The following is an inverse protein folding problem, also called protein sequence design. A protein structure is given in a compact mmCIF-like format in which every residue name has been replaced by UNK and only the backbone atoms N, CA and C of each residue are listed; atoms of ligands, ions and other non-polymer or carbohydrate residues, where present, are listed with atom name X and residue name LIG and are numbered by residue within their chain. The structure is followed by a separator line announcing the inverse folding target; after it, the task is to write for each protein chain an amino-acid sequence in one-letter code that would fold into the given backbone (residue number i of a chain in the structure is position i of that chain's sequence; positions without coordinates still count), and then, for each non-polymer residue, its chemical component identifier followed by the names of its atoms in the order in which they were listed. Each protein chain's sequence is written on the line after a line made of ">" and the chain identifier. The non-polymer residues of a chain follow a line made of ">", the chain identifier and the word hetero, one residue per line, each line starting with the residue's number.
data_IF_684692249190
#
_entry.id   IF_684692249190
#
_cell.length_a   1.000
_cell.length_b   1.000
_cell.length_c   1.000
_cell.angle_alpha   90.00
_cell.angle_beta   90.00
_cell.angle_gamma   90.00
#
_symmetry.space_group_name_H-M   'P 1'
#
loop_
_entity.id
_entity.type
_entity.pdbx_description
1 polymer ?
#
# COMPACT_ATOMS: atom_id res chain seq x y z
N UNK A 1 70.80 -21.76 -39.40
CA UNK A 1 71.45 -23.13 -38.90
C UNK A 1 70.97 -23.41 -37.88
N UNK A 2 69.05 -24.02 -37.59
CA UNK A 2 69.33 -25.58 -37.14
C UNK A 2 68.96 -25.37 -36.11
N UNK A 3 67.95 -26.02 -35.52
CA UNK A 3 67.10 -27.00 -34.89
C UNK A 3 68.04 -27.95 -33.86
N UNK A 4 67.55 -28.41 -32.07
CA UNK A 4 65.97 -28.61 -32.27
C UNK A 4 65.97 -28.62 -30.56
N UNK A 5 64.82 -29.10 -29.80
CA UNK A 5 63.86 -28.70 -28.92
C UNK A 5 63.92 -29.28 -27.48
N UNK A 6 63.32 -28.84 -26.15
CA UNK A 6 62.84 -29.70 -25.54
C UNK A 6 61.80 -29.03 -25.20
N UNK A 7 60.78 -30.43 -24.74
CA UNK A 7 59.08 -29.95 -24.53
C UNK A 7 58.53 -29.57 -22.81
N UNK A 8 57.37 -28.98 -23.16
CA UNK A 8 56.75 -28.17 -22.43
C UNK A 8 56.20 -29.03 -21.18
N UNK A 9 56.72 -27.95 -20.22
CA UNK A 9 56.29 -28.63 -18.61
C UNK A 9 54.25 -28.36 -18.29
N UNK A 10 54.03 -29.09 -18.52
CA UNK A 10 52.31 -28.65 -18.05
C UNK A 10 52.49 -27.70 -16.57
N UNK A 11 51.81 -26.80 -16.89
CA UNK A 11 51.69 -25.76 -15.34
C UNK A 11 50.67 -26.43 -14.73
N UNK A 12 50.05 -26.26 -13.58
CA UNK A 12 48.73 -26.73 -12.63
C UNK A 12 47.33 -26.15 -13.31
N UNK A 13 46.52 -27.04 -13.38
CA UNK A 13 45.29 -26.45 -13.64
C UNK A 13 44.54 -25.82 -12.24
N UNK A 14 44.13 -24.48 -12.50
CA UNK A 14 44.11 -23.92 -11.78
C UNK A 14 42.21 -24.35 -12.10
N UNK A 15 42.04 -25.09 -11.01
CA UNK A 15 40.35 -25.36 -10.70
C UNK A 15 39.86 -24.05 -10.06
N UNK A 16 39.40 -23.35 -10.82
CA UNK A 16 38.83 -22.27 -10.23
C UNK A 16 37.50 -22.71 -10.13
N UNK A 17 37.18 -23.47 -9.24
CA UNK A 17 36.07 -23.14 -8.26
C UNK A 17 35.49 -21.79 -7.63
N UNK A 18 35.27 -21.35 -8.76
CA UNK A 18 34.11 -19.78 -8.11
C UNK A 18 33.02 -20.23 -7.81
N UNK A 19 32.96 -20.61 -6.00
CA UNK A 19 31.70 -20.34 -5.42
C UNK A 19 31.21 -19.15 -6.28
N UNK A 20 29.81 -19.27 -6.30
CA UNK A 20 29.22 -18.33 -7.29
C UNK A 20 28.65 -17.77 -6.17
N UNK A 21 28.79 -16.65 -5.43
CA UNK A 21 27.67 -16.52 -4.56
C UNK A 21 25.87 -16.28 -4.75
N UNK A 22 25.41 -16.85 -4.28
CA UNK A 22 23.55 -17.35 -4.38
C UNK A 22 23.10 -16.06 -3.93
N UNK A 23 22.11 -15.38 -4.56
CA UNK A 23 21.44 -14.30 -4.62
C UNK A 23 20.73 -14.39 -3.43
N UNK A 24 20.26 -12.83 -3.26
CA UNK A 24 19.06 -12.47 -2.03
C UNK A 24 17.85 -13.58 -2.23
N UNK A 25 17.76 -13.87 -4.09
CA UNK A 25 16.27 -14.27 -3.88
C UNK A 25 16.76 -15.98 -4.62
N UNK A 26 17.81 -16.68 -4.52
CA UNK A 26 18.16 -18.12 -4.77
C UNK A 26 18.21 -18.26 -2.99
N UNK A 27 18.17 -17.84 -2.24
CA UNK A 27 18.78 -17.84 -1.00
C UNK A 27 17.18 -17.95 -0.07
N UNK A 28 16.49 -17.37 -0.70
CA UNK A 28 15.14 -17.23 -0.36
C UNK A 28 14.18 -18.19 -0.71
N UNK A 29 14.39 -18.65 -1.65
CA UNK A 29 13.92 -19.68 -2.63
C UNK A 29 14.10 -21.27 -1.85
N UNK A 30 15.45 -21.35 -1.72
CA UNK A 30 15.72 -22.71 -1.01
C UNK A 30 15.20 -22.19 0.40
N UNK A 31 15.20 -21.33 1.05
CA UNK A 31 14.08 -21.48 2.13
C UNK A 31 13.15 -21.80 2.65
N UNK A 32 11.95 -21.50 1.42
CA UNK A 32 10.92 -21.85 1.43
C UNK A 32 10.91 -23.33 0.81
N UNK A 33 11.85 -23.84 0.08
CA UNK A 33 11.52 -25.29 -0.18
C UNK A 33 11.91 -25.94 1.07
N UNK A 34 13.50 -25.68 1.53
CA UNK A 34 13.14 -26.67 3.42
C UNK A 34 11.83 -26.52 3.58
N UNK A 35 11.30 -25.23 4.13
CA UNK A 35 9.93 -24.82 5.04
C UNK A 35 8.84 -25.88 3.88
N UNK A 36 9.08 -25.66 3.05
CA UNK A 36 7.63 -26.64 2.12
C UNK A 36 8.13 -28.43 2.91
N UNK A 37 9.00 -28.55 2.39
CA UNK A 37 9.49 -29.72 2.72
C UNK A 37 8.90 -30.19 4.62
N UNK A 38 9.58 -29.40 5.30
CA UNK A 38 8.96 -29.73 6.74
C UNK A 38 7.77 -29.85 7.10
N UNK A 39 6.91 -29.00 6.45
CA UNK A 39 5.52 -28.56 6.40
C UNK A 39 4.63 -29.88 6.07
N UNK A 40 5.46 -30.66 4.89
CA UNK A 40 4.52 -31.58 3.97
C UNK A 40 5.28 -33.26 4.85
N UNK A 41 6.44 -32.91 5.50
CA UNK A 41 6.60 -34.16 6.01
C UNK A 41 5.83 -34.67 7.24
N UNK A 42 5.51 -33.58 7.77
CA UNK A 42 4.14 -33.26 9.20
C UNK A 42 2.61 -33.68 8.62
N UNK A 43 2.01 -35.05 7.96
CA UNK A 43 0.99 -34.90 6.86
C UNK A 43 -0.05 -35.34 7.72
N UNK A 44 0.38 -35.71 8.68
CA UNK A 44 -0.75 -36.16 10.20
C UNK A 44 -1.25 -35.30 10.57
N UNK A 45 -3.46 -35.63 10.59
CA UNK A 45 -4.55 -34.58 11.69
C UNK A 45 -4.40 -34.52 12.43
N UNK A 46 -3.38 -35.29 13.08
CA UNK A 46 -3.37 -35.63 15.23
C UNK A 46 -3.29 -33.78 15.79
N UNK A 47 -3.65 -34.04 16.66
CA UNK A 47 -3.75 -32.84 17.42
C UNK A 47 -1.99 -32.39 17.78
N UNK A 48 -1.18 -33.17 18.07
CA UNK A 48 0.17 -33.07 18.36
C UNK A 48 0.91 -32.63 17.19
N UNK A 49 0.86 -33.61 15.59
CA UNK A 49 1.44 -33.17 14.49
C UNK A 49 1.17 -31.69 13.94
N UNK A 50 -0.62 -31.28 13.76
CA UNK A 50 -0.62 -30.03 13.74
C UNK A 50 -0.07 -29.01 14.80
N UNK A 51 0.33 -29.10 15.89
CA UNK A 51 0.85 -28.12 16.85
C UNK A 51 2.27 -28.07 16.95
N UNK A 52 2.88 -29.37 15.82
CA UNK A 52 3.94 -29.46 15.36
C UNK A 52 4.46 -28.63 14.38
N UNK A 53 3.71 -28.61 13.34
CA UNK A 53 3.54 -27.95 11.69
C UNK A 53 3.12 -26.83 11.55
N UNK A 54 2.48 -25.99 12.92
CA UNK A 54 2.18 -24.32 12.68
C UNK A 54 3.19 -23.94 12.93
N UNK A 55 4.44 -23.63 13.48
CA UNK A 55 5.46 -23.20 13.53
C UNK A 55 6.03 -22.92 12.23
N UNK A 56 6.17 -24.27 11.34
CA UNK A 56 7.04 -23.97 10.04
C UNK A 56 5.81 -23.92 8.89
N UNK A 57 4.68 -23.40 9.21
CA UNK A 57 3.50 -23.04 8.23
C UNK A 57 3.20 -21.06 8.56
N UNK A 58 3.99 -20.85 9.64
CA UNK A 58 3.97 -19.53 9.97
C UNK A 58 5.37 -18.85 9.10
N UNK A 59 6.68 -19.60 9.46
CA UNK A 59 7.53 -19.42 8.99
C UNK A 59 7.62 -19.72 7.33
N UNK A 60 6.95 -20.24 7.16
CA UNK A 60 6.92 -20.77 5.20
C UNK A 60 6.34 -19.52 4.82
N UNK A 61 4.63 -19.04 5.47
CA UNK A 61 4.16 -17.91 4.93
C UNK A 61 4.81 -16.71 5.33
N UNK A 62 6.14 -16.46 6.47
CA UNK A 62 6.48 -15.88 5.95
C UNK A 62 7.45 -14.99 5.15
N UNK A 63 8.16 -16.11 4.80
CA UNK A 63 9.09 -16.39 3.79
C UNK A 63 8.52 -16.32 2.24
N UNK A 64 7.54 -16.46 2.19
CA UNK A 64 6.74 -16.96 0.65
C UNK A 64 6.36 -15.28 0.69
N UNK A 65 5.64 -14.47 1.58
CA UNK A 65 5.58 -12.77 0.91
C UNK A 65 6.72 -12.56 1.51
N UNK A 66 7.90 -12.23 2.62
CA UNK A 66 9.08 -11.90 1.73
C UNK A 66 9.29 -11.81 0.34
N UNK A 67 9.94 -13.15 0.04
CA UNK A 67 9.98 -13.50 -1.44
C UNK A 67 8.97 -12.74 -2.57
N UNK A 68 7.50 -12.92 -2.42
CA UNK A 68 6.48 -12.01 -3.18
C UNK A 68 6.89 -10.13 -3.43
N UNK A 69 7.01 -9.91 -2.19
CA UNK A 69 7.33 -8.61 -1.88
C UNK A 69 8.58 -8.44 -2.53
N UNK A 70 9.97 -8.77 -2.91
CA UNK A 70 10.76 -9.12 -3.37
C UNK A 70 10.59 -8.60 -4.57
N UNK A 71 9.74 -10.21 -5.59
CA UNK A 71 9.11 -10.15 -6.65
C UNK A 71 8.59 -8.64 -6.93
N UNK A 72 7.97 -8.65 -6.83
CA UNK A 72 6.75 -7.45 -6.53
C UNK A 72 8.12 -5.88 -7.07
N UNK A 73 8.67 -5.74 -5.55
CA UNK A 73 8.99 -4.23 -5.72
C UNK A 73 10.27 -4.62 -7.13
N UNK A 74 10.73 -5.74 -8.05
CA UNK A 74 11.71 -6.04 -8.78
C UNK A 74 10.87 -5.78 -10.03
N UNK A 75 9.54 -5.94 -10.08
CA UNK A 75 8.05 -6.08 -11.12
C UNK A 75 7.86 -4.53 -11.60
N UNK A 76 7.69 -3.74 -10.49
CA UNK A 76 7.48 -2.29 -10.84
C UNK A 76 8.38 -0.95 -10.58
N UNK A 77 9.92 -1.59 -10.39
CA UNK A 77 11.39 -0.81 -11.03
C UNK A 77 10.98 -0.79 -12.71
N UNK A 78 10.66 -2.26 -12.88
CA UNK A 78 10.80 -2.61 -14.59
C UNK A 78 9.42 -2.16 -15.27
N UNK A 79 8.56 -1.77 -13.93
CA UNK A 79 6.94 -1.09 -15.01
C UNK A 79 7.71 0.36 -15.08
N UNK A 80 8.25 1.19 -14.58
CA UNK A 80 8.86 2.47 -14.18
C UNK A 80 10.18 2.54 -15.28
N UNK A 81 11.04 1.83 -14.95
CA UNK A 81 11.93 1.65 -16.51
C UNK A 81 11.21 1.77 -18.22
N UNK A 82 10.21 0.81 -18.32
CA UNK A 82 9.19 0.81 -19.51
C UNK A 82 7.91 1.98 -19.46
N UNK A 83 7.89 2.83 -18.57
CA UNK A 83 7.70 3.93 -18.70
C UNK A 83 8.41 4.58 -18.98
N UNK A 84 9.78 5.21 -18.28
CA UNK A 84 10.48 5.81 -19.02
C UNK A 84 10.81 5.93 -20.05
N UNK A 85 10.64 4.58 -20.57
CA UNK A 85 11.10 4.60 -22.60
C UNK A 85 10.11 5.17 -22.94
N UNK A 86 8.64 4.81 -22.47
CA UNK A 86 7.37 5.40 -23.75
C UNK A 86 7.22 7.23 -23.35
N UNK A 87 7.76 6.93 -22.14
CA UNK A 87 6.88 8.81 -22.25
C UNK A 87 8.28 10.03 -21.98
N UNK A 88 9.71 9.18 -21.84
CA UNK A 88 10.52 10.18 -20.94
C UNK A 88 11.18 10.41 -19.83
N UNK A 89 11.93 10.55 -19.52
CA UNK A 89 12.64 10.65 -18.01
C UNK A 89 11.68 11.66 -17.16
N UNK A 90 11.02 11.10 -15.66
CA UNK A 90 10.85 11.22 -14.84
C UNK A 90 11.23 12.56 -14.44
N UNK A 91 10.72 13.57 -14.57
CA UNK A 91 11.36 15.01 -13.50
C UNK A 91 11.67 14.73 -12.13
N UNK A 92 13.24 15.05 -12.07
CA UNK A 92 13.37 14.50 -10.56
C UNK A 92 14.25 15.96 -10.08
N UNK A 93 14.68 16.52 -8.82
CA UNK A 93 15.43 17.06 -7.96
C UNK A 93 15.65 16.58 -6.45
N UNK A 94 17.36 16.87 -6.25
CA UNK A 94 17.80 16.55 -5.39
C UNK A 94 16.81 16.85 -3.90
N UNK A 95 16.65 16.08 -2.88
CA UNK A 95 16.55 16.27 -1.64
C UNK A 95 17.63 17.62 -0.82
N UNK A 96 16.99 18.39 -0.41
CA UNK A 96 18.11 19.60 0.18
C UNK A 96 18.78 19.34 1.15
N UNK A 97 18.38 18.06 1.80
CA UNK A 97 19.28 17.47 3.07
C UNK A 97 19.73 15.97 2.87
N UNK A 98 19.29 15.20 2.39
CA UNK A 98 20.12 14.02 1.43
C UNK A 98 20.46 13.94 0.54
N UNK A 99 20.06 14.74 -0.32
CA UNK A 99 20.85 15.11 -1.90
C UNK A 99 20.35 13.93 -2.76
N UNK A 100 19.63 12.86 -2.15
CA UNK A 100 18.72 12.24 -3.53
C UNK A 100 17.62 12.40 -4.07
N UNK A 101 17.78 11.82 -5.18
CA UNK A 101 16.80 12.28 -6.14
C UNK A 101 15.72 11.71 -6.25
N UNK A 102 14.43 12.88 -6.24
CA UNK A 102 13.31 13.22 -5.95
C UNK A 102 12.40 13.22 -6.98
N UNK A 103 11.49 12.02 -7.48
CA UNK A 103 10.54 12.39 -8.56
C UNK A 103 9.37 13.44 -7.76
N UNK A 104 10.25 14.77 -7.83
CA UNK A 104 8.53 16.20 -7.14
C UNK A 104 7.72 15.79 -7.30
N UNK A 105 7.18 15.88 -8.90
CA UNK A 105 6.06 15.92 -9.58
C UNK A 105 5.54 14.89 -9.77
N UNK A 106 5.97 13.92 -9.31
CA UNK A 106 5.00 12.53 -9.12
C UNK A 106 3.62 12.63 -7.83
N UNK A 107 3.86 12.88 -6.94
CA UNK A 107 2.82 13.19 -6.19
C UNK A 107 3.38 14.37 -5.23
N UNK A 108 2.35 14.91 -4.59
CA UNK A 108 2.48 15.51 -3.30
C UNK A 108 2.92 14.80 -2.29
N UNK A 109 2.40 13.91 -2.20
CA UNK A 109 2.92 13.05 -0.99
C UNK A 109 4.88 12.50 -0.71
N UNK A 110 5.45 12.88 -1.83
CA UNK A 110 7.02 12.40 -1.42
C UNK A 110 7.76 13.89 -1.24
N UNK A 111 7.32 14.92 -0.71
CA UNK A 111 7.87 15.86 -0.77
C UNK A 111 6.98 16.64 0.57
N UNK A 112 8.23 17.22 1.62
CA UNK A 112 7.39 18.85 2.53
C UNK A 112 8.23 19.82 1.94
N UNK A 113 6.86 20.78 1.43
CA UNK A 113 7.17 22.25 0.66
C UNK A 113 6.86 22.91 2.34
N UNK A 114 7.99 24.27 1.88
CA UNK A 114 8.16 25.43 2.63
C UNK A 114 7.61 26.50 2.24
N UNK A 115 6.45 27.03 2.65
CA UNK A 115 5.98 28.43 2.39
C UNK A 115 6.85 29.63 2.40
N UNK A 116 7.50 29.52 3.62
CA UNK A 116 8.55 30.79 3.75
C UNK A 116 9.30 31.12 2.25
N UNK A 117 9.68 30.34 2.07
CA UNK A 117 11.24 30.06 1.08
C UNK A 117 10.73 29.47 -0.62
N UNK A 118 9.61 28.79 -0.43
CA UNK A 118 8.90 28.46 -1.69
C UNK A 118 9.84 26.65 -1.95
N UNK A 119 10.95 26.28 -1.55
CA UNK A 119 11.54 24.84 -1.74
C UNK A 119 11.02 23.67 -0.95
N UNK A 120 11.61 22.78 -0.82
CA UNK A 120 11.01 21.42 -0.30
C UNK A 120 12.76 20.24 -0.20
N UNK A 121 11.85 19.03 1.03
CA UNK A 121 13.11 18.51 1.25
C UNK A 121 11.91 16.92 1.00
N UNK A 122 12.26 16.18 0.71
CA UNK A 122 11.99 14.84 0.96
C UNK A 122 10.93 14.02 1.99
N UNK A 123 10.08 13.37 2.38
CA UNK A 123 9.49 12.90 3.68
C UNK A 123 9.82 12.40 4.56
N UNK A 124 10.83 11.65 4.15
CA UNK A 124 11.76 11.09 4.88
C UNK A 124 12.85 11.91 5.72
N UNK A 125 12.92 12.56 5.27
CA UNK A 125 14.03 13.88 6.36
C UNK A 125 12.75 14.72 6.72
N UNK A 126 12.06 15.01 6.52
CA UNK A 126 10.65 15.76 7.20
C UNK A 126 10.44 15.18 8.46
N UNK A 127 10.16 13.91 7.67
CA UNK A 127 9.97 12.89 9.51
C UNK A 127 10.92 12.73 10.43
N UNK A 128 12.69 13.05 9.55
CA UNK A 128 13.87 12.44 11.06
C UNK A 128 13.98 13.40 11.63
N UNK A 129 13.90 15.04 11.00
CA UNK A 129 13.53 16.19 11.57
C UNK A 129 12.73 16.03 12.35
N UNK A 130 11.54 15.82 12.23
CA UNK A 130 9.94 16.02 13.46
C UNK A 130 10.47 14.98 14.55
N UNK A 131 11.07 13.85 14.04
CA UNK A 131 11.48 13.08 15.35
C UNK A 131 12.36 13.43 16.09
N UNK A 132 13.38 14.05 15.57
CA UNK A 132 15.00 14.59 16.23
C UNK A 132 14.69 15.06 17.45
N UNK A 133 13.32 15.94 17.69
CA UNK A 133 12.83 17.20 18.72
C UNK A 133 13.79 18.16 18.76
N UNK A 134 14.20 18.56 17.21
CA UNK A 134 15.23 20.02 17.04
C UNK A 134 13.61 21.06 16.50
N UNK A 135 13.04 21.29 17.57
CA UNK A 135 11.43 21.88 16.37
C UNK A 135 10.49 21.79 17.79
N UNK A 136 10.41 22.09 19.12
CA UNK A 136 9.10 22.53 19.74
C UNK A 136 7.97 23.85 19.17
N UNK A 137 7.33 23.37 18.30
CA UNK A 137 5.83 23.86 17.95
C UNK A 137 5.20 22.83 17.38
N UNK A 138 3.74 22.98 17.02
CA UNK A 138 2.85 22.41 16.69
C UNK A 138 3.07 20.66 15.14
N UNK A 139 4.21 21.82 14.61
CA UNK A 139 4.71 20.79 13.31
C UNK A 139 5.74 19.83 12.94
N UNK A 140 6.39 19.97 14.41
CA UNK A 140 7.72 19.57 14.89
C UNK A 140 9.03 20.49 14.78
N UNK A 141 8.74 21.57 14.10
CA UNK A 141 10.19 21.87 13.13
C UNK A 141 9.81 23.80 13.76
N UNK A 142 11.23 24.11 14.84
CA UNK A 142 11.08 25.57 15.06
C UNK A 142 11.53 26.50 14.41
N UNK A 143 11.91 26.23 12.89
CA UNK A 143 11.93 27.03 12.06
C UNK A 143 12.18 25.96 10.76
N UNK A 144 12.00 26.84 9.38
CA UNK A 144 12.18 26.21 7.96
C UNK A 144 13.87 25.28 8.21
N UNK A 145 13.97 24.31 7.70
CA UNK A 145 15.59 23.92 7.49
C UNK A 145 16.31 24.01 6.48
N UNK A 146 15.97 25.21 6.11
CA UNK A 146 16.50 25.71 4.44
C UNK A 146 16.17 26.86 4.97
N UNK A 147 15.73 27.77 4.78
CA UNK A 147 15.80 29.26 5.08
C UNK A 147 15.85 29.72 6.48
N UNK A 148 15.79 28.91 7.39
CA UNK A 148 15.58 29.37 9.13
C UNK A 148 14.67 30.29 9.44
N UNK A 149 13.66 30.83 8.65
CA UNK A 149 12.41 31.67 9.40
C UNK A 149 11.87 30.46 10.18
N UNK A 150 11.50 31.00 11.10
CA UNK A 150 10.75 30.68 12.50
C UNK A 150 9.21 30.22 12.29
N UNK A 151 8.64 29.36 11.92
CA UNK A 151 7.32 28.51 11.48
C UNK A 151 6.38 28.99 12.90
N UNK A 152 5.83 30.46 12.94
CA UNK A 152 4.93 30.44 13.88
C UNK A 152 3.48 30.42 13.58
N UNK A 153 2.76 30.33 14.38
CA UNK A 153 1.62 30.02 14.04
C UNK A 153 0.29 31.17 12.95
N UNK A 154 1.03 30.81 12.20
CA UNK A 154 0.01 32.15 10.89
C UNK A 154 -0.96 32.23 10.73
N UNK A 155 -2.07 32.86 10.62
CA UNK A 155 -3.21 33.14 10.24
C UNK A 155 -3.70 32.47 8.83
N UNK A 156 -4.64 32.13 8.73
CA UNK A 156 -4.71 31.56 6.97
C UNK A 156 -4.93 32.93 6.29
N UNK A 157 -4.99 33.76 6.49
CA UNK A 157 -4.77 35.41 5.79
C UNK A 157 -3.25 35.59 5.84
N UNK A 158 -2.44 35.56 6.41
CA UNK A 158 -1.03 35.39 6.68
C UNK A 158 -0.58 34.06 5.66
N UNK A 159 -0.88 33.01 5.55
CA UNK A 159 -0.29 31.79 4.72
C UNK A 159 -0.94 32.08 3.57
N UNK A 160 -1.89 32.63 2.91
CA UNK A 160 -2.86 32.68 1.70
C UNK A 160 -2.10 34.17 1.07
N UNK A 161 -1.23 34.99 1.70
CA UNK A 161 -0.68 35.97 1.70
C UNK A 161 0.79 35.30 0.87
N UNK A 162 1.51 34.75 1.78
CA UNK A 162 2.68 34.32 1.57
C UNK A 162 2.68 32.83 0.61
N UNK A 163 1.68 32.55 0.29
CA UNK A 163 1.15 31.38 -0.96
C UNK A 163 1.55 32.24 -2.41
N UNK A 164 0.68 33.34 -2.09
CA UNK A 164 0.58 34.43 -3.44
C UNK A 164 1.57 35.21 -3.29
N UNK A 165 2.46 35.42 -2.71
CA UNK A 165 3.89 35.57 -2.99
C UNK A 165 4.09 34.33 -4.03
N UNK A 166 4.33 33.36 -3.43
CA UNK A 166 5.64 32.16 -4.33
C UNK A 166 5.10 32.31 -5.18
N UNK A 167 3.33 32.16 -5.50
CA UNK A 167 3.03 32.22 -6.69
C UNK A 167 3.28 33.11 -8.14
N UNK A 168 3.50 34.38 -7.78
CA UNK A 168 3.84 35.64 -8.18
C UNK A 168 5.76 35.73 -8.60
N UNK A 169 6.45 34.55 -7.83
CA UNK A 169 7.71 34.12 -7.86
C UNK A 169 7.65 33.03 -8.99
N UNK A 170 6.82 32.29 -9.31
CA UNK A 170 6.69 31.32 -10.73
C UNK A 170 6.86 29.85 -9.70
N UNK A 171 6.90 30.00 -8.54
CA UNK A 171 6.73 28.45 -7.93
C UNK A 171 5.55 27.92 -8.38
N UNK A 172 5.82 26.43 -9.34
CA UNK A 172 4.43 25.73 -9.94
C UNK A 172 3.60 24.93 -8.70
N UNK A 173 4.31 24.57 -7.84
CA UNK A 173 3.27 24.04 -6.68
C UNK A 173 2.29 25.24 -6.29
N UNK A 174 2.85 26.36 -5.59
CA UNK A 174 2.24 27.54 -5.42
C UNK A 174 1.66 27.81 -5.88
N UNK A 175 1.30 28.13 -7.44
CA UNK A 175 0.70 28.73 -8.46
C UNK A 175 -0.87 27.54 -8.51
N UNK A 176 -0.44 26.03 -8.11
CA UNK A 176 -1.60 25.05 -8.82
C UNK A 176 -2.09 25.30 -7.50
N UNK A 177 -1.57 25.43 -6.38
CA UNK A 177 -2.19 25.54 -4.86
C UNK A 177 -3.23 26.77 -4.32
N UNK A 178 -2.77 28.31 -5.22
CA UNK A 178 -3.67 29.06 -4.99
C UNK A 178 -4.71 29.03 -5.71
N UNK A 179 -4.52 28.78 -7.13
CA UNK A 179 -5.67 28.44 -8.05
C UNK A 179 -6.42 27.45 -7.49
N UNK A 180 -6.17 26.77 -7.08
CA UNK A 180 -7.35 25.43 -6.65
C UNK A 180 -7.89 26.16 -5.33
N UNK A 181 -7.49 26.72 -4.20
CA UNK A 181 -7.72 27.47 -3.02
C UNK A 181 -8.92 28.58 -3.44
N UNK A 182 -8.69 29.41 -4.62
CA UNK A 182 -9.29 30.81 -5.10
C UNK A 182 -10.75 29.89 -5.64
N UNK A 183 -10.51 28.82 -6.68
CA UNK A 183 -11.40 28.44 -7.15
C UNK A 183 -12.49 27.34 -6.42
N UNK A 184 -11.77 27.17 -5.15
CA UNK A 184 -12.94 26.60 -3.72
C UNK A 184 -13.55 27.63 -3.25
N UNK A 185 -12.33 28.88 -2.49
CA UNK A 185 -12.77 29.84 -1.65
C UNK A 185 -12.43 29.35 -0.23
N UNK A 186 -10.99 28.77 -0.26
CA UNK A 186 -10.69 28.13 0.89
C UNK A 186 -9.38 28.63 1.57
N UNK A 187 -9.02 28.01 2.51
CA UNK A 187 -7.64 28.43 3.60
C UNK A 187 -7.38 29.78 3.34
N UNK A 188 -8.66 31.05 3.66
CA UNK A 188 -7.98 32.30 3.34
C UNK A 188 -8.29 33.25 2.35
N UNK A 189 -8.56 32.06 0.82
CA UNK A 189 -8.65 32.63 -0.45
C UNK A 189 -10.47 33.16 -0.31
N UNK A 190 -10.83 34.48 -0.67
CA UNK A 190 -12.24 34.35 -1.42
C UNK A 190 -11.95 33.32 -2.73
N UNK A 191 -13.52 33.39 -2.69
CA UNK A 191 -13.85 32.72 -3.65
C UNK A 191 -14.03 33.35 -5.48
N UNK A 192 -12.97 32.62 -6.30
CA UNK A 192 -12.45 34.40 -7.54
C UNK A 192 -11.88 32.73 -8.39
N UNK A 193 -13.26 32.51 -8.87
CA UNK A 193 -13.33 31.02 -10.33
C UNK A 193 -12.42 31.52 -11.21
N UNK A 194 -12.20 32.69 -11.90
CA UNK A 194 -11.33 32.82 -13.22
C UNK A 194 -10.08 33.25 -12.80
N UNK A 195 -9.35 34.15 -11.57
CA UNK A 195 -8.41 34.00 -11.57
C UNK A 195 -7.29 32.65 -10.88
N UNK A 196 -8.58 31.94 -10.08
CA UNK A 196 -7.53 30.83 -9.99
C UNK A 196 -7.53 30.16 -11.34
N UNK A 197 -8.57 29.59 -12.09
CA UNK A 197 -7.82 29.57 -13.33
C UNK A 197 -6.67 29.75 -14.19
N UNK A 198 -6.93 30.99 -14.15
CA UNK A 198 -5.78 31.95 -14.70
C UNK A 198 -3.79 31.10 -13.71
N UNK A 199 -4.42 30.98 -12.18
CA UNK A 199 -2.83 30.41 -11.60
C UNK A 199 -3.02 28.84 -11.81
N UNK A 200 -4.09 28.67 -12.05
CA UNK A 200 -3.69 26.55 -12.90
C UNK A 200 -3.41 26.50 -13.92
N UNK A 201 -3.92 27.71 -15.16
CA UNK A 201 -3.38 27.67 -16.35
C UNK A 201 -1.51 27.77 -16.28
N UNK A 202 -1.25 28.96 -15.58
CA UNK A 202 0.07 29.10 -15.25
C UNK A 202 0.99 27.50 -15.19
N UNK A 203 0.87 27.28 -14.00
CA UNK A 203 1.27 25.93 -13.71
C UNK A 203 1.64 25.22 -14.89
N UNK A 204 0.03 24.67 -15.29
CA UNK A 204 0.01 24.11 -16.53
C UNK A 204 0.69 24.29 -17.94
N UNK A 205 1.18 25.30 -18.36
CA UNK A 205 1.48 26.03 -19.36
C UNK A 205 2.81 25.27 -19.13
N UNK A 206 3.59 24.98 -17.88
CA UNK A 206 4.83 24.85 -17.74
C UNK A 206 5.11 23.22 -17.65
N UNK A 207 3.96 22.35 -18.22
CA UNK A 207 3.86 20.95 -17.52
C UNK A 207 3.86 20.94 -16.33
N UNK A 208 3.25 21.13 -15.41
CA UNK A 208 3.20 20.84 -13.79
C UNK A 208 2.32 19.87 -13.76
N UNK A 209 2.35 18.80 -13.84
CA UNK A 209 1.38 17.44 -13.67
C UNK A 209 0.23 17.84 -12.88
N UNK A 210 0.49 17.93 -11.18
CA UNK A 210 -0.49 18.20 -10.06
C UNK A 210 -1.60 19.50 -10.87
N UNK A 211 -1.33 20.03 -11.76
CA UNK A 211 -2.04 21.62 -12.08
C UNK A 211 -2.87 20.67 -13.64
N UNK A 212 -1.90 20.30 -14.49
CA UNK A 212 -2.77 19.54 -15.68
C UNK A 212 -3.78 18.73 -15.33
N UNK A 213 -3.53 17.61 -14.22
CA UNK A 213 -4.52 17.18 -13.36
C UNK A 213 -5.92 18.11 -12.66
N UNK A 214 -5.53 18.68 -12.10
CA UNK A 214 -6.87 19.85 -11.40
C UNK A 214 -7.78 20.04 -12.49
N UNK A 215 -6.59 21.04 -13.37
CA UNK A 215 -7.49 21.23 -14.96
C UNK A 215 -8.25 20.46 -15.54
N UNK A 216 -8.08 19.14 -15.70
CA UNK A 216 -9.11 17.87 -15.74
C UNK A 216 -9.70 17.70 -15.58
N UNK A 217 -10.18 17.71 -14.02
CA UNK A 217 -10.82 17.65 -13.17
C UNK A 217 -11.93 18.52 -13.09
N UNK A 218 -11.66 19.89 -13.15
CA UNK A 218 -12.57 21.32 -13.62
C UNK A 218 -13.17 20.95 -14.87
N UNK A 219 -11.97 20.75 -16.14
CA UNK A 219 -12.89 20.30 -17.21
C UNK A 219 -14.22 19.42 -17.24
N UNK A 220 -14.30 18.14 -16.49
CA UNK A 220 -14.52 16.92 -16.41
C UNK A 220 -16.48 17.46 -15.42
N UNK A 221 -15.86 18.36 -14.18
CA UNK A 221 -16.98 18.78 -13.94
C UNK A 221 -17.50 19.73 -14.17
N UNK A 222 -16.94 20.95 -14.77
CA UNK A 222 -17.32 21.58 -15.19
C UNK A 222 -17.34 23.07 -14.06
N UNK A 223 -17.70 24.06 -14.20
CA UNK A 223 -18.29 24.98 -13.43
C UNK A 223 -19.13 26.19 -13.79
N UNK A 224 -20.21 25.88 -13.03
CA UNK A 224 -21.30 26.67 -13.67
C UNK A 224 -21.13 28.24 -13.84
N UNK A 225 -21.07 28.59 -15.26
CA UNK A 225 -21.30 29.91 -15.68
C UNK A 225 -19.67 30.21 -16.14
N UNK A 226 -18.56 29.87 -15.57
CA UNK A 226 -17.29 30.02 -16.34
C UNK A 226 -16.09 29.09 -16.87
N UNK A 227 -17.19 28.16 -16.70
CA UNK A 227 -16.52 27.10 -17.54
C UNK A 227 -17.17 25.41 -17.99
N UNK A 228 -17.41 25.67 -19.48
CA UNK A 228 -18.38 24.32 -19.83
C UNK A 228 -17.55 23.05 -19.51
N UNK A 229 -18.39 22.22 -19.45
CA UNK A 229 -17.56 20.71 -19.29
C UNK A 229 -17.14 20.56 -20.87
N UNK A 230 -16.18 19.52 -20.72
CA UNK A 230 -15.56 18.74 -22.16
C UNK A 230 -14.65 17.47 -21.64
N UNK A 231 -14.90 16.66 -22.02
CA UNK A 231 -14.99 15.56 -21.65
C UNK A 231 -13.56 15.33 -22.70
N UNK A 232 -13.24 15.49 -23.74
CA UNK A 232 -11.98 15.40 -24.45
C UNK A 232 -10.86 15.82 -24.01
N UNK A 233 -11.17 17.55 -23.68
CA UNK A 233 -9.96 18.44 -23.04
C UNK A 233 -9.81 17.31 -22.21
N UNK A 234 -10.83 17.30 -20.98
CA UNK A 234 -10.66 16.28 -19.71
C UNK A 234 -9.71 15.27 -19.80
N UNK A 235 -9.73 14.58 -20.30
CA UNK A 235 -8.63 13.22 -21.33
C UNK A 235 -7.42 13.29 -21.56
N UNK A 236 -7.48 14.45 -22.28
CA UNK A 236 -6.22 15.07 -22.56
C UNK A 236 -5.24 15.64 -21.79
N UNK A 237 -5.59 16.53 -21.35
CA UNK A 237 -5.08 16.91 -20.05
C UNK A 237 -4.55 16.08 -18.36
N UNK A 238 -5.46 14.83 -18.80
CA UNK A 238 -5.23 14.00 -17.73
C UNK A 238 -4.30 12.64 -18.01
N UNK A 239 -4.04 12.13 -19.40
CA UNK A 239 -3.56 11.20 -20.17
C UNK A 239 -1.99 12.11 -19.81
N UNK A 240 -2.06 13.60 -20.65
CA UNK A 240 -0.43 14.31 -20.44
C UNK A 240 -0.38 14.79 -19.12
N UNK A 241 -0.96 14.36 -17.73
CA UNK A 241 -0.26 14.43 -16.33
C UNK A 241 0.21 13.05 -16.17
N UNK A 242 -0.64 11.80 -16.59
CA UNK A 242 -0.52 10.70 -16.46
C UNK A 242 0.77 10.13 -17.01
N UNK A 243 1.09 10.55 -18.06
CA UNK A 243 2.18 10.59 -18.91
C UNK A 243 3.79 11.40 -18.77
N UNK A 244 3.66 12.35 -17.86
CA UNK A 244 4.64 13.45 -16.92
C UNK A 244 4.74 12.56 -15.95
N UNK A 245 4.04 11.45 -15.30
CA UNK A 245 4.41 10.59 -14.26
C UNK A 245 3.75 11.02 -12.44
N UNK A 246 2.45 11.81 -13.49
CA UNK A 246 1.81 12.16 -11.72
C UNK A 246 1.21 11.04 -11.47
N UNK A 247 1.40 10.14 -10.55
CA UNK A 247 0.86 9.07 -9.49
C UNK A 247 -0.78 9.23 -9.33
N UNK A 248 -1.23 10.17 -9.16
CA UNK A 248 -2.45 10.01 -8.96
C UNK A 248 -3.61 10.05 -10.27
N UNK A 249 -2.88 11.10 -11.23
CA UNK A 249 -3.54 10.52 -12.80
C UNK A 249 -3.49 9.41 -13.17
N UNK A 250 -2.08 8.54 -13.26
CA UNK A 250 -2.35 7.19 -13.73
C UNK A 250 -3.16 6.36 -12.63
N UNK A 251 -3.58 6.32 -11.63
CA UNK A 251 -4.94 5.79 -10.87
C UNK A 251 -5.89 5.93 -11.26
N UNK A 252 -6.28 6.96 -11.77
CA UNK A 252 -7.52 7.41 -12.71
C UNK A 252 -7.55 6.86 -13.98
N UNK A 253 -6.52 6.87 -14.10
CA UNK A 253 -6.46 6.20 -15.71
C UNK A 253 -6.92 4.76 -15.65
N UNK A 254 -6.11 4.68 -14.81
CA UNK A 254 -6.48 2.85 -14.39
C UNK A 254 -8.13 2.64 -14.32
N UNK A 255 -8.38 3.34 -13.47
CA UNK A 255 -9.66 2.91 -12.86
C UNK A 255 -10.81 3.11 -13.95
N UNK A 256 -10.63 3.88 -15.23
CA UNK A 256 -11.09 4.27 -16.18
C UNK A 256 -11.19 2.80 -17.35
N UNK A 257 -9.87 2.32 -17.72
CA UNK A 257 -9.57 1.68 -18.19
C UNK A 257 -9.81 0.04 -17.97
N UNK A 258 -10.23 -0.11 -16.33
CA UNK A 258 -10.62 -1.45 -16.19
C UNK A 258 -12.35 -1.49 -16.51
N UNK A 259 -12.76 -0.39 -16.09
CA UNK A 259 -14.67 -0.01 -16.41
C UNK A 259 -14.48 0.17 -17.55
N UNK A 260 -13.70 0.72 -18.35
CA UNK A 260 -14.22 0.84 -19.90
C UNK A 260 -14.86 2.50 -19.90
N UNK A 261 -14.85 3.45 -19.08
CA UNK A 261 -15.66 4.74 -18.50
C UNK A 261 -14.49 5.55 -19.22
N UNK A 262 -15.65 6.97 -18.86
CA UNK A 262 -14.98 8.48 -19.07
C UNK A 262 -14.27 8.71 -20.76
N UNK A 263 -14.35 8.02 -21.69
CA UNK A 263 -14.14 8.26 -22.99
C UNK A 263 -12.81 7.09 -23.18
N UNK A 264 -13.02 6.23 -21.90
CA UNK A 264 -11.42 5.67 -22.42
C UNK A 264 -12.40 3.86 -22.70
N UNK A 265 -11.84 3.50 -23.82
CA UNK A 265 -12.00 1.95 -23.72
C UNK A 265 -11.66 0.84 -23.01
N UNK A 266 -12.04 -0.49 -22.68
CA UNK A 266 -11.86 -1.56 -21.73
C UNK A 266 -10.24 -1.76 -21.67
N UNK A 267 -9.73 -1.69 -21.23
CA UNK A 267 -7.98 -2.22 -21.34
C UNK A 267 -7.26 -2.55 -20.25
N UNK A 268 -7.21 -4.34 -19.95
CA UNK A 268 -6.90 -5.26 -19.05
C UNK A 268 -5.36 -4.58 -18.76
N UNK A 269 -4.42 -4.78 -19.89
CA UNK A 269 -3.00 -4.56 -19.72
C UNK A 269 -2.40 -2.95 -19.59
N UNK A 270 -3.28 -1.62 -20.23
CA UNK A 270 -2.98 -0.45 -19.82
C UNK A 270 -3.40 -0.32 -18.54
N UNK A 271 -4.60 -0.91 -17.79
CA UNK A 271 -5.27 -0.79 -16.50
C UNK A 271 -4.27 -1.08 -15.64
N UNK A 272 -3.32 -2.31 -15.62
CA UNK A 272 -2.18 -2.95 -14.85
C UNK A 272 -0.95 -1.85 -15.14
N UNK A 273 -0.93 -1.81 -15.99
CA UNK A 273 0.17 -0.66 -16.33
C UNK A 273 0.34 0.66 -15.48
N UNK A 274 -0.76 0.99 -15.97
CA UNK A 274 -0.89 2.41 -14.97
C UNK A 274 -0.63 2.44 -13.43
N UNK A 275 -1.72 1.20 -13.20
CA UNK A 275 -2.03 1.31 -11.54
C UNK A 275 -0.75 0.65 -11.44
N UNK A 276 0.56 -0.32 -11.39
CA UNK A 276 1.48 -0.28 -11.29
C UNK A 276 2.59 1.08 -11.38
N UNK A 277 2.59 1.96 -12.88
CA UNK A 277 3.00 3.02 -12.81
C UNK A 277 2.89 3.87 -11.33
N UNK A 278 1.53 4.10 -11.01
CA UNK A 278 0.90 5.05 -9.71
C UNK A 278 1.54 4.53 -8.90
N UNK A 279 1.76 3.20 -8.38
CA UNK A 279 2.14 2.67 -6.77
C UNK A 279 3.62 2.96 -6.83
N UNK A 280 4.30 2.45 -8.18
CA UNK A 280 5.69 2.52 -8.28
C UNK A 280 6.07 3.92 -7.77
N UNK A 281 5.28 5.06 -8.34
CA UNK A 281 5.71 6.23 -8.04
C UNK A 281 5.34 6.72 -6.85
N UNK A 282 4.23 5.85 -6.15
CA UNK A 282 3.58 6.91 -4.66
C UNK A 282 3.24 5.42 -4.06
N UNK A 283 4.02 4.82 -3.47
CA UNK A 283 3.23 3.59 -2.78
C UNK A 283 2.50 3.69 -1.27
N UNK A 284 2.13 4.98 -1.21
CA UNK A 284 0.93 5.42 -0.61
C UNK A 284 -0.29 5.84 -1.38
N UNK A 285 -0.29 5.73 -2.72
CA UNK A 285 -1.57 6.15 -3.28
C UNK A 285 -2.41 4.90 -3.07
N UNK A 286 -3.74 5.81 -2.61
CA UNK A 286 -4.57 4.39 -2.17
C UNK A 286 -5.53 3.68 -3.05
N UNK A 287 -5.09 4.33 -4.11
CA UNK A 287 -6.75 4.01 -5.44
C UNK A 287 -5.61 3.22 -6.07
N UNK A 288 -4.57 3.28 -6.22
CA UNK A 288 -3.07 2.30 -6.67
C UNK A 288 -3.45 0.79 -5.98
N UNK A 289 -3.06 0.99 -4.57
CA UNK A 289 -3.45 0.26 -3.81
C UNK A 289 -4.19 -0.71 -3.85
N UNK A 290 -5.64 0.12 -4.08
CA UNK A 290 -6.93 -1.00 -4.21
C UNK A 290 -7.21 -1.32 -5.20
N UNK A 291 -6.31 -0.63 -6.90
CA UNK A 291 -6.63 -1.27 -7.97
C UNK A 291 -5.96 -2.87 -8.18
N UNK A 292 -4.80 -2.36 -7.78
CA UNK A 292 -3.51 -3.97 -7.37
C UNK A 292 -4.74 -4.82 -6.83
N UNK A 293 -4.60 -4.95 -5.32
CA UNK A 293 -4.91 -5.40 -4.32
C UNK A 293 -6.65 -6.47 -4.95
N UNK A 294 -7.36 -5.33 -5.75
CA UNK A 294 -8.60 -5.93 -6.28
C UNK A 294 -8.35 -7.38 -7.17
N UNK A 295 -7.05 -7.29 -7.89
CA UNK A 295 -6.33 -7.57 -8.96
C UNK A 295 -5.74 -9.21 -8.20
N UNK A 296 -4.78 -8.71 -7.25
CA UNK A 296 -4.66 -10.14 -6.69
C UNK A 296 -5.59 -10.62 -6.12
N UNK A 297 -6.66 -10.09 -5.39
CA UNK A 297 -7.38 -10.66 -4.97
C UNK A 297 -8.58 -11.32 -5.75
N UNK A 298 -9.41 -11.10 -7.13
CA UNK A 298 -10.54 -11.50 -7.64
C UNK A 298 -9.95 -12.66 -8.93
N UNK A 299 -8.43 -12.86 -9.22
CA UNK A 299 -8.10 -13.93 -10.25
C UNK A 299 -8.47 -13.14 -11.75
N UNK A 300 -9.21 -12.24 -11.69
CA UNK A 300 -9.38 -11.56 -13.38
C UNK A 300 -8.61 -10.64 -13.38
N UNK A 301 -7.35 -10.92 -14.70
CA UNK A 301 -6.83 -9.77 -15.19
C UNK A 301 -4.94 -9.75 -14.93
N UNK A 302 -4.82 -10.22 -13.88
CA UNK A 302 -3.31 -10.51 -13.45
C UNK A 302 -2.64 -11.77 -13.79
N UNK A 303 -1.40 -12.19 -14.32
CA UNK A 303 -0.73 -13.19 -15.14
C UNK A 303 -0.85 -14.02 -13.54
N UNK A 304 -0.13 -13.65 -12.51
CA UNK A 304 -0.11 -14.27 -11.75
C UNK A 304 -0.94 -13.95 -10.08
N UNK A 305 -1.82 -13.78 -9.93
CA UNK A 305 -2.63 -14.03 -8.86
C UNK A 305 -2.29 -14.45 -7.62
N UNK A 306 -2.29 -13.26 -6.53
CA UNK A 306 -0.64 -13.59 -4.84
C UNK A 306 -1.80 -13.39 -3.69
N UNK A 307 -2.47 -14.28 -2.82
CA UNK A 307 -2.92 -13.83 -1.51
C UNK A 307 -2.22 -12.94 -0.60
N UNK A 308 -1.09 -13.24 -0.50
CA UNK A 308 0.04 -12.77 -0.52
C UNK A 308 -0.40 -11.02 -0.71
N UNK A 309 0.34 -10.81 -1.96
CA UNK A 309 0.03 -8.99 -2.77
C UNK A 309 -1.43 -8.75 -2.38
N UNK A 310 -2.43 -9.36 -2.42
CA UNK A 310 -3.90 -9.27 -2.01
C UNK A 310 -3.79 -8.52 -0.64
N UNK A 311 -3.13 -9.75 0.32
CA UNK A 311 -3.41 -9.08 1.61
C UNK A 311 -2.87 -7.73 2.01
N UNK A 312 -1.07 -7.53 0.88
CA UNK A 312 -0.47 -6.38 1.36
C UNK A 312 -0.65 -5.33 0.52
N UNK A 313 -1.47 -5.47 -0.42
CA UNK A 313 -2.07 -3.95 -0.69
C UNK A 313 -3.64 -3.42 -0.14
N UNK A 314 -4.65 -4.35 0.04
CA UNK A 314 -5.81 -4.09 0.53
C UNK A 314 -5.65 -4.05 1.88
N UNK A 315 -4.56 -4.03 2.65
CA UNK A 315 -4.48 -3.72 4.04
C UNK A 315 -3.90 -2.03 4.09
N UNK A 316 -3.10 -1.92 2.91
CA UNK A 316 -2.31 -0.56 2.59
C UNK A 316 -4.22 0.44 3.03
N UNK A 317 -4.57 0.09 2.30
CA UNK A 317 -6.26 0.85 2.11
C UNK A 317 -6.59 0.87 3.51
N UNK A 318 -6.93 -0.37 3.73
CA UNK A 318 -7.58 -0.64 5.30
C UNK A 318 -7.55 -0.29 6.76
N UNK A 319 -6.02 0.50 6.55
CA UNK A 319 -5.31 0.81 7.69
C UNK A 319 -5.97 2.33 7.50
N UNK A 320 -6.52 3.12 6.63
CA UNK A 320 -7.26 4.36 6.68
C UNK A 320 -8.52 4.52 6.49
N UNK A 321 -9.29 3.24 6.31
CA UNK A 321 -10.42 3.12 5.66
C UNK A 321 -11.76 4.14 6.65
N UNK A 322 -12.35 4.14 6.18
CA UNK A 322 -13.64 5.16 6.74
C UNK A 322 -14.78 4.97 6.41
N UNK A 323 -15.14 3.76 4.71
CA UNK A 323 -16.21 3.38 4.81
C UNK A 323 -16.58 2.23 5.11
N UNK A 324 -15.45 1.43 5.41
CA UNK A 324 -15.38 -0.07 6.03
C UNK A 324 -15.80 -1.20 4.91
N UNK A 325 -15.59 -0.74 3.45
CA UNK A 325 -15.20 -1.39 2.26
C UNK A 325 -13.93 -2.10 2.15
N UNK A 326 -13.08 -1.14 2.86
CA UNK A 326 -11.56 -1.93 2.71
C UNK A 326 -11.37 -2.94 3.49
N UNK A 327 -12.12 -2.31 4.81
CA UNK A 327 -11.82 -3.57 6.20
C UNK A 327 -12.20 -5.09 5.96
N UNK A 328 -13.46 -4.85 5.02
CA UNK A 328 -14.02 -6.03 4.85
C UNK A 328 -13.43 -6.56 3.67
N UNK A 329 -12.82 -6.11 2.18
CA UNK A 329 -11.84 -6.64 1.37
C UNK A 329 -11.03 -7.50 2.46
N UNK A 330 -10.03 -6.28 3.34
CA UNK A 330 -9.08 -7.24 4.06
C UNK A 330 -9.21 -8.28 4.39
N UNK A 331 -10.38 -8.18 4.85
CA UNK A 331 -10.82 -9.81 6.28
C UNK A 331 -11.46 -10.27 4.87
N UNK A 332 -11.48 -10.59 4.01
CA UNK A 332 -11.85 -11.37 2.74
C UNK A 332 -10.22 -12.00 1.98
N UNK A 333 -9.42 -11.27 1.91
CA UNK A 333 -7.77 -11.33 1.55
C UNK A 333 -7.13 -11.94 2.41
N UNK A 334 -7.73 -12.30 3.84
CA UNK A 334 -7.15 -12.88 4.89
C UNK A 334 -7.44 -14.42 4.91
N UNK A 335 -9.14 -14.31 4.43
CA UNK A 335 -9.63 -15.80 4.47
C UNK A 335 -8.98 -16.47 3.19
N UNK A 336 -8.59 -15.67 1.94
CA UNK A 336 -8.50 -16.13 0.64
C UNK A 336 -6.61 -16.58 1.36
N UNK A 337 -5.85 -16.03 1.84
CA UNK A 337 -4.52 -16.45 2.50
C UNK A 337 -4.95 -17.56 3.30
N UNK A 338 -5.53 -17.42 4.06
CA UNK A 338 -6.04 -18.95 4.84
C UNK A 338 -6.26 -19.81 4.66
N UNK A 339 -6.74 -19.80 3.28
CA UNK A 339 -7.30 -21.04 2.61
C UNK A 339 -5.96 -21.50 1.62
N UNK A 340 -5.33 -20.68 1.24
CA UNK A 340 -4.03 -20.62 0.13
C UNK A 340 -2.82 -21.48 1.30
N UNK A 341 -2.63 -21.03 2.59
CA UNK A 341 -1.87 -22.18 3.84
C UNK A 341 -2.23 -22.98 3.90
N UNK A 342 -3.24 -23.58 4.49
CA UNK A 342 -4.34 -24.00 5.32
C UNK A 342 -5.60 -25.47 4.51
N UNK A 343 -5.82 -24.67 3.43
CA UNK A 343 -7.03 -25.50 2.25
C UNK A 343 -8.11 -25.01 3.23
N UNK A 344 -8.90 -25.38 3.18
CA UNK A 344 -10.71 -25.48 3.52
C UNK A 344 -10.41 -25.77 4.94
N UNK A 345 -9.48 -26.41 5.62
CA UNK A 345 -9.29 -26.58 7.08
C UNK A 345 -8.88 -25.62 7.88
N UNK A 346 -8.47 -24.19 7.38
CA UNK A 346 -8.38 -23.47 8.48
C UNK A 346 -8.91 -22.87 10.11
N UNK A 347 -10.12 -23.39 10.03
CA UNK A 347 -11.07 -23.12 11.10
C UNK A 347 -11.11 -23.90 12.12
N UNK A 348 -9.57 -24.37 12.47
CA UNK A 348 -9.15 -25.30 13.94
C UNK A 348 -7.95 -25.28 14.05
N UNK A 349 -6.84 -24.44 13.84
CA UNK A 349 -5.33 -24.44 14.45
C UNK A 349 -5.13 -23.49 15.20
N UNK A 350 -5.10 -23.17 16.61
CA UNK A 350 -4.66 -22.51 17.44
C UNK A 350 -2.73 -22.11 17.06
N UNK A 351 -2.76 -20.98 17.35
CA UNK A 351 -1.29 -20.29 17.25
C UNK A 351 -1.04 -20.16 15.55
N UNK A 352 -1.95 -19.95 14.50
CA UNK A 352 -1.70 -19.50 13.90
C UNK A 352 -3.63 -19.28 12.98
N UNK A 353 -3.94 -18.83 13.61
CA UNK A 353 -5.42 -19.11 13.35
C UNK A 353 -5.81 -17.49 13.04
N UNK A 354 -6.27 -17.19 11.30
CA UNK A 354 -6.92 -16.15 10.84
C UNK A 354 -7.83 -15.64 11.85
N UNK A 355 -9.24 -16.27 11.84
CA UNK A 355 -10.53 -15.94 12.18
C UNK A 355 -10.27 -15.10 13.57
N UNK A 356 -9.78 -14.54 14.53
CA UNK A 356 -9.95 -13.74 15.31
C UNK A 356 -9.27 -12.26 14.72
N UNK A 357 -8.56 -12.34 13.11
CA UNK A 357 -7.87 -11.27 13.17
C UNK A 357 -8.82 -10.63 11.84
N UNK A 358 -9.51 -11.37 11.36
CA UNK A 358 -10.83 -11.78 10.12
C UNK A 358 -12.09 -10.88 10.76
N UNK A 359 -12.56 -11.46 11.87
CA UNK A 359 -13.55 -10.77 12.58
C UNK A 359 -13.12 -9.54 13.46
N UNK A 360 -12.00 -8.97 13.77
CA UNK A 360 -11.47 -7.75 14.10
C UNK A 360 -11.95 -6.76 13.10
N UNK A 361 -11.22 -7.10 11.65
CA UNK A 361 -11.78 -6.17 10.59
C UNK A 361 -12.90 -5.85 10.05
N UNK A 362 -13.89 -7.42 10.11
CA UNK A 362 -15.38 -7.24 10.14
C UNK A 362 -16.30 -6.54 10.98
N UNK A 363 -15.63 -6.36 12.45
CA UNK A 363 -16.14 -5.28 13.28
C UNK A 363 -15.87 -3.80 12.60
N UNK A 364 -14.29 -3.89 12.77
CA UNK A 364 -14.42 -2.60 12.08
C UNK A 364 -15.20 -1.91 10.83
N UNK A 365 -15.43 -2.84 10.05
CA UNK A 365 -15.89 -3.11 8.45
C UNK A 365 -17.86 -2.55 9.17
N UNK A 366 -18.25 -3.34 9.46
CA UNK A 366 -19.42 -3.07 10.43
C UNK A 366 -19.63 -1.59 11.22
N UNK A 367 -18.92 -1.12 12.38
CA UNK A 367 -18.59 -0.09 13.12
C UNK A 367 -18.66 1.80 12.28
N UNK A 368 -18.25 0.82 10.59
CA UNK A 368 -18.21 2.18 10.06
C UNK A 368 -19.23 2.25 8.93
N UNK A 369 -20.56 1.33 9.40
CA UNK A 369 -21.68 1.51 8.69
C UNK A 369 -21.80 0.20 7.32
N UNK A 370 -20.34 -0.40 6.70
CA UNK A 370 -20.74 -1.41 5.74
C UNK A 370 -21.65 -2.49 6.21
N UNK A 371 -22.43 -2.84 4.78
CA UNK A 371 -23.21 -3.69 5.40
C UNK A 371 -23.35 -4.77 4.53
N UNK A 372 -22.12 -5.21 3.58
CA UNK A 372 -22.00 -6.75 3.78
C UNK A 372 -20.94 -7.57 4.85
N UNK A 373 -20.02 -6.49 5.21
CA UNK A 373 -19.37 -6.35 6.76
C UNK A 373 -19.98 -6.65 7.87
N UNK A 374 -21.77 -6.26 8.32
CA UNK A 374 -22.52 -7.11 8.93
C UNK A 374 -23.06 -7.66 8.61
N UNK A 375 -23.62 -8.11 7.66
CA UNK A 375 -23.99 -9.53 7.77
C UNK A 375 -23.36 -10.71 7.44
N UNK A 376 -21.91 -10.63 7.08
CA UNK A 376 -21.24 -11.51 7.07
C UNK A 376 -21.09 -11.63 8.48
N UNK A 377 -20.55 -11.08 9.37
CA UNK A 377 -19.93 -10.80 10.95
C UNK A 377 -21.16 -11.33 11.50
N UNK A 378 -22.16 -11.08 11.26
CA UNK A 378 -23.76 -11.50 11.85
C UNK A 378 -23.96 -13.11 11.45
N UNK A 379 -24.00 -14.07 10.42
CA UNK A 379 -24.02 -15.30 9.72
C UNK A 379 -22.47 -15.66 10.52
N UNK A 380 -21.06 -15.15 10.96
CA UNK A 380 -20.20 -15.56 11.23
C UNK A 380 -19.90 -16.12 13.11
N UNK A 381 -20.63 -14.79 13.41
CA UNK A 381 -21.07 -15.06 14.74
C UNK A 381 -21.67 -16.21 15.43
N UNK A 382 -22.60 -16.17 14.17
CA UNK A 382 -23.87 -17.04 14.91
C UNK A 382 -23.27 -18.60 14.68
N UNK A 383 -22.52 -18.98 13.41
CA UNK A 383 -21.91 -19.81 13.43
C UNK A 383 -20.82 -20.72 14.53
N UNK A 384 -19.70 -19.72 14.79
CA UNK A 384 -18.98 -19.50 16.04
C UNK A 384 -19.31 -19.85 17.53
N UNK A 385 -20.75 -18.79 18.12
CA UNK A 385 -21.12 -18.98 18.86
C UNK A 385 -21.72 -20.69 19.20
N UNK A 386 -22.23 -21.51 18.43
CA UNK A 386 -22.64 -22.54 17.96
C UNK A 386 -21.61 -23.74 18.63
N UNK A 387 -20.24 -22.96 18.45
CA UNK A 387 -18.60 -24.58 18.52
C UNK A 387 -18.32 -24.16 19.46
N UNK A 388 -17.35 -25.04 19.99
CA UNK A 388 -16.49 -24.87 21.04
C UNK A 388 -15.26 -24.73 20.08
N UNK A 389 -14.31 -23.61 20.10
CA UNK A 389 -13.14 -23.63 19.58
C UNK A 389 -12.00 -24.52 20.03
N UNK A 390 -12.44 -25.59 20.86
CA UNK A 390 -11.04 -25.83 21.31
C UNK A 390 -11.82 -27.15 20.99
N UNK A 391 -12.57 -28.40 21.51
CA UNK A 391 -12.96 -29.87 20.96
C UNK A 391 -14.15 -29.67 20.19
N UNK A 392 -14.30 -28.36 19.61
CA UNK A 392 -15.38 -28.55 18.62
C UNK A 392 -16.99 -29.07 18.61
N UNK A 393 -17.52 -29.11 19.97
CA UNK A 393 -18.75 -29.14 20.72
C UNK A 393 -19.60 -28.64 20.13
N UNK A 394 -20.89 -28.89 19.44
CA UNK A 394 -21.85 -27.66 19.13
C UNK A 394 -22.51 -27.71 20.23
N UNK A 395 -23.41 -26.32 20.62
CA UNK A 395 -24.11 -26.00 21.47
C UNK A 395 -25.25 -26.82 21.36
N UNK A 396 -26.10 -27.06 22.11
CA UNK A 396 -27.42 -27.93 22.14
C UNK A 396 -28.71 -26.61 22.30
N UNK A 397 -29.90 -27.32 21.98
CA UNK A 397 -30.66 -25.42 21.97
C UNK A 397 -30.73 -24.80 23.13
N UNK A 398 -30.64 -23.65 23.07
CA UNK A 398 -30.33 -22.46 24.09
C UNK A 398 -28.89 -22.53 25.29
N UNK A 399 -27.95 -23.61 24.53
CA UNK A 399 -27.08 -23.29 25.30
C UNK A 399 -25.94 -22.37 24.58
N UNK A 400 -25.18 -21.68 25.85
CA UNK A 400 -24.48 -20.71 25.65
C UNK A 400 -23.19 -20.55 25.71
N UNK A 401 -22.11 -21.09 25.00
CA UNK A 401 -20.69 -20.92 24.91
C UNK A 401 -19.95 -19.18 25.44
N UNK A 402 -19.05 -19.64 26.70
CA UNK A 402 -18.00 -18.47 27.02
C UNK A 402 -17.27 -17.82 25.79
N UNK A 403 -17.10 -16.60 25.51
CA UNK A 403 -16.66 -15.68 24.66
C UNK A 403 -15.51 -15.90 25.46
N UNK A 404 -14.46 -15.86 24.81
CA UNK A 404 -13.26 -14.54 25.07
C UNK A 404 -13.24 -13.36 24.81
N UNK A 405 -12.86 -12.70 26.05
CA UNK A 405 -13.49 -11.47 26.50
C UNK A 405 -12.53 -10.46 26.13
N UNK A 406 -11.23 -11.05 25.66
CA UNK A 406 -10.06 -10.01 24.81
C UNK A 406 -10.67 -9.95 23.52
N UNK A 407 -10.05 -10.86 22.46
CA UNK A 407 -10.54 -10.99 21.03
C UNK A 407 -11.94 -10.59 20.66
N UNK A 408 -12.75 -11.74 21.36
CA UNK A 408 -14.41 -12.07 21.07
C UNK A 408 -14.81 -12.71 19.93
N UNK A 409 -13.44 -13.52 19.50
CA UNK A 409 -13.38 -14.38 18.36
C UNK A 409 -13.81 -15.52 18.66
N UNK A 410 -13.41 -16.65 19.82
CA UNK A 410 -13.52 -17.59 19.93
C UNK A 410 -14.28 -17.88 21.19
N UNK A 411 -15.26 -18.90 20.75
CA UNK A 411 -16.19 -19.80 21.95
C UNK A 411 -15.77 -20.96 22.85
N UNK A 412 -16.48 -21.40 23.61
CA UNK A 412 -15.97 -22.52 24.66
C UNK A 412 -17.06 -23.13 25.03
N UNK A 413 -17.37 -24.27 25.19
CA UNK A 413 -18.11 -25.07 26.11
C UNK A 413 -17.73 -24.57 27.89
N UNK A 414 -16.76 -24.61 27.89
CA UNK A 414 -16.29 -25.18 29.76
C UNK A 414 -14.83 -23.61 29.27
N UNK A 415 -14.84 -23.40 31.00
CA UNK A 415 -13.09 -22.93 31.28
C UNK A 415 -12.40 -23.56 31.29
N UNK A 416 -12.37 -25.11 31.45
CA UNK A 416 -11.01 -25.85 30.75
C UNK A 416 -10.42 -25.82 29.21
N UNK A 417 -12.12 -26.05 28.50
CA UNK A 417 -11.34 -25.85 27.04
C UNK A 417 -10.93 -24.72 26.78
N UNK A 418 -11.27 -23.33 27.36
CA UNK A 418 -10.45 -22.02 27.17
C UNK A 418 -9.04 -22.04 27.76
N UNK A 419 -8.66 -22.72 28.82
CA UNK A 419 -7.30 -22.75 29.38
C UNK A 419 -6.33 -23.55 28.50
N UNK A 420 -7.69 -24.59 27.68
CA UNK A 420 -6.33 -25.33 26.71
C UNK A 420 -6.36 -24.86 25.50
N UNK A 421 -7.21 -24.16 25.03
CA UNK A 421 -6.67 -23.97 24.10
C UNK A 421 -6.24 -22.59 23.64
N UNK A 422 -6.07 -21.82 24.86
CA UNK A 422 -4.98 -20.30 25.36
C UNK A 422 -3.88 -20.99 25.08
N UNK A 423 -3.44 -22.08 26.04
CA UNK A 423 -2.18 -22.56 26.24
C UNK A 423 -1.89 -23.37 24.64
N UNK A 424 -2.79 -23.43 23.62
CA UNK A 424 -2.36 -24.37 22.67
C UNK A 424 -2.19 -23.49 21.30
N UNK A 425 -2.17 -21.96 21.60
CA UNK A 425 -1.91 -21.09 20.73
C UNK A 425 -2.85 -19.84 20.91
N UNK A 426 -4.01 -19.92 21.20
CA UNK A 426 -5.15 -18.81 20.71
C UNK A 426 -4.45 -17.80 21.42
N UNK A 427 -3.77 -17.65 22.83
CA UNK A 427 -3.01 -16.66 23.44
C UNK A 427 -2.45 -15.73 22.53
N UNK A 428 -1.55 -16.26 21.39
CA UNK A 428 -1.24 -15.59 20.77
C UNK A 428 -1.88 -15.34 19.15
N UNK A 429 -2.44 -15.46 19.01
CA UNK A 429 -3.91 -15.11 17.64
C UNK A 429 -4.65 -13.87 18.62
N UNK A 430 -4.69 -14.37 19.66
CA UNK A 430 -5.78 -12.81 20.44
C UNK A 430 -5.01 -11.78 20.73
N UNK A 431 -3.54 -11.88 20.54
CA UNK A 431 -2.65 -10.97 20.68
C UNK A 431 -2.80 -10.09 19.05
N UNK A 432 -2.52 -10.99 18.53
CA UNK A 432 -1.96 -10.64 17.34
C UNK A 432 -3.47 -10.04 15.93
N UNK A 433 -4.50 -10.07 16.80
CA UNK A 433 -5.85 -9.88 15.74
C UNK A 433 -5.75 -8.59 15.73
N UNK A 434 -5.74 -7.42 16.91
CA UNK A 434 -5.59 -6.25 16.35
C UNK A 434 -4.20 -5.40 15.77
N UNK A 435 -3.56 -6.16 15.26
CA UNK A 435 -2.25 -5.37 14.36
C UNK A 435 -2.78 -5.08 13.16
N UNK A 436 -1.96 -3.79 13.23
CA UNK A 436 -3.07 -3.35 11.45
C UNK A 436 -2.36 -2.97 10.81
N UNK A 437 -0.82 -3.75 10.53
CA UNK A 437 0.00 -3.66 9.45
C UNK A 437 0.29 -5.22 9.25
N UNK A 438 0.03 -5.56 8.16
CA UNK A 438 -0.13 -6.67 7.45
C UNK A 438 1.30 -7.53 7.75
N UNK A 439 2.20 -7.20 7.92
CA UNK A 439 3.82 -7.64 8.07
C UNK A 439 4.15 -7.85 9.53
N UNK A 440 3.44 -6.49 10.43
CA UNK A 440 3.72 -6.62 11.82
C UNK A 440 2.51 -7.99 12.06
N UNK A 441 1.12 -8.42 11.52
CA UNK A 441 0.42 -9.53 11.92
C UNK A 441 1.01 -10.42 10.95
N UNK A 442 1.92 -10.42 10.40
CA UNK A 442 2.86 -12.18 9.66
C UNK A 442 3.62 -12.27 10.62
N UNK A 443 4.60 -10.85 11.16
CA UNK A 443 5.47 -11.33 12.27
C UNK A 443 5.49 -11.25 13.78
N UNK A 444 4.17 -11.21 13.76
CA UNK A 444 3.91 -11.47 15.31
C UNK A 444 4.25 -12.80 16.16
N UNK A 445 4.44 -13.12 17.39
CA UNK A 445 4.78 -14.47 18.06
C UNK A 445 3.72 -14.46 18.78
#
# INVERSE_FOLDING_TARGET
>A
MSYEPLNPSAGPKAENDEERQKTDEERLMEEIVEQKHLVDALTGDTHEEIVKRVPHEKKLCQLEFKYQLMVEKKRLAKVLLKFQELYGDLYSEPCLICLDDIHVHATENLTETFICCGGFICKSCAGDIRESGVGLTTLGLTGCPLCREVINDKTEAESAADLTRLSKRGVLWAQSHVGRCMIKGMRGFKKQVQTGLEWINMAAAQNYPSALYELSKIYRGGIASELEKTEEKANELLLKAANLGYAEANSILADFYIHGTNGFEEDPDEFYFRASVAFALDSTNKNAAKLLGSLHFSDHGTPEPSPYLACHYVNIVACEDTTGAASYLYSQALLRLADHLHGKKYIARNGFNAVPTVLFWLRKSRDMGFEDGREMLKEWESFWQSRCANCSKKAETGEKFKQCSKCKAQWYCSKECQVEAWRAGHKKDCKRAAILKFEDYLNAD
#
